data_IF_898324750583
#
_entry.id   IF_898324750583
#
_cell.length_a   1.000
_cell.length_b   1.000
_cell.length_c   1.000
_cell.angle_alpha   90.00
_cell.angle_beta   90.00
_cell.angle_gamma   90.00
#
_symmetry.space_group_name_H-M   'P 1'
#
loop_
_entity.id
_entity.type
_entity.pdbx_description
1 polymer ?
#
# COMPACT_ATOMS: atom_id res chain seq x y z
N UNK A 1 4.35 14.89 -29.38
CA UNK A 1 3.83 14.35 -28.08
C UNK A 1 4.71 14.16 -27.23
N UNK A 2 5.18 15.27 -25.89
CA UNK A 2 5.44 14.28 -24.85
C UNK A 2 4.90 13.29 -24.61
N UNK A 3 5.49 11.62 -24.03
CA UNK A 3 4.83 10.42 -23.31
C UNK A 3 4.69 11.20 -22.03
N UNK A 4 3.19 11.02 -21.19
CA UNK A 4 2.65 11.47 -20.06
C UNK A 4 3.72 10.73 -19.20
N UNK A 5 3.79 11.05 -18.02
CA UNK A 5 5.10 10.40 -17.03
C UNK A 5 3.95 9.97 -15.88
N UNK A 6 3.90 8.91 -15.01
CA UNK A 6 3.54 8.67 -13.98
C UNK A 6 4.50 8.19 -13.20
N UNK A 7 4.04 8.10 -12.01
CA UNK A 7 5.18 7.46 -10.48
C UNK A 7 4.14 6.68 -9.76
N UNK A 8 4.41 5.65 -8.76
CA UNK A 8 4.06 4.45 -8.64
C UNK A 8 4.29 5.31 -6.58
N UNK A 9 3.54 5.46 -5.94
CA UNK A 9 3.75 5.19 -4.40
C UNK A 9 2.96 4.36 -3.75
N UNK A 10 3.66 3.84 -2.72
CA UNK A 10 3.55 2.35 -1.98
C UNK A 10 3.53 3.09 -0.66
N UNK A 11 2.66 2.71 0.10
CA UNK A 11 2.23 3.16 1.88
C UNK A 11 1.69 1.64 2.33
N UNK A 12 3.54 1.20 3.15
CA UNK A 12 2.94 0.04 3.81
C UNK A 12 2.85 -0.15 5.14
N UNK A 13 0.99 -0.43 5.49
CA UNK A 13 0.84 -0.24 6.77
C UNK A 13 0.34 -1.53 7.11
N UNK A 14 0.13 -1.97 8.90
CA UNK A 14 0.09 -2.53 9.25
C UNK A 14 -0.68 -4.10 9.05
N UNK A 15 -1.54 -3.96 8.55
CA UNK A 15 -2.07 -5.03 8.01
C UNK A 15 -2.53 -4.76 6.94
N UNK A 16 -2.21 -3.81 5.76
CA UNK A 16 -2.53 -3.65 3.98
C UNK A 16 -1.44 -3.18 3.99
N UNK A 17 -1.42 -2.60 2.62
CA UNK A 17 -0.92 -1.65 1.81
C UNK A 17 -1.87 -0.73 0.95
N UNK A 18 -0.88 -0.01 0.63
CA UNK A 18 -1.97 1.06 -0.14
C UNK A 18 -0.86 1.51 -1.15
N UNK A 19 -1.29 1.47 -2.65
CA UNK A 19 -0.39 1.81 -3.53
C UNK A 19 -1.96 2.98 -4.20
N UNK A 20 -0.98 4.41 -5.07
CA UNK A 20 -1.39 5.40 -5.63
C UNK A 20 -0.19 5.23 -7.13
N UNK A 21 -1.20 5.98 -8.36
CA UNK A 21 -0.15 6.37 -9.34
C UNK A 21 -0.75 7.86 -9.78
N UNK A 22 0.32 8.56 -9.21
CA UNK A 22 0.39 10.09 -9.46
C UNK A 22 0.43 10.75 -10.98
N UNK A 23 0.13 11.50 -11.42
CA UNK A 23 0.36 12.14 -12.96
C UNK A 23 1.77 13.11 -12.52
N UNK A 24 2.88 13.00 -13.02
CA UNK A 24 4.03 13.88 -12.76
C UNK A 24 3.97 15.58 -12.92
N UNK A 25 3.06 15.88 -13.80
CA UNK A 25 2.98 16.93 -14.78
C UNK A 25 2.00 17.84 -13.81
N UNK A 26 0.97 17.65 -12.75
CA UNK A 26 -0.01 18.03 -11.66
C UNK A 26 0.24 17.66 -10.20
N UNK A 27 0.55 16.25 -10.65
CA UNK A 27 0.84 16.04 -8.81
C UNK A 27 -0.78 15.66 -8.32
N UNK A 28 -1.59 14.93 -9.70
CA UNK A 28 -3.25 14.41 -9.14
C UNK A 28 -3.48 12.81 -9.38
N UNK A 29 -3.80 12.12 -8.08
CA UNK A 29 -4.07 11.13 -7.96
C UNK A 29 -5.07 10.35 -9.36
N UNK A 30 -4.27 9.57 -10.38
CA UNK A 30 -5.06 8.98 -11.35
C UNK A 30 -6.04 7.56 -10.42
N UNK A 31 -5.31 7.24 -10.12
CA UNK A 31 -5.41 5.62 -9.41
C UNK A 31 -4.79 5.60 -7.56
N UNK A 32 -5.96 4.43 -7.07
CA UNK A 32 -5.63 3.98 -6.05
C UNK A 32 -6.05 3.10 -5.59
N UNK A 33 -5.06 2.25 -4.97
CA UNK A 33 -5.91 0.68 -4.28
C UNK A 33 -4.92 0.42 -3.03
N UNK A 34 -6.19 -0.36 -2.16
CA UNK A 34 -5.70 -0.56 -0.27
C UNK A 34 -5.84 -2.37 -0.40
N UNK A 35 -4.86 -3.08 -0.67
CA UNK A 35 -4.50 -4.46 0.08
C UNK A 35 -4.54 -4.97 0.81
N UNK A 36 -5.34 -5.76 1.73
CA UNK A 36 -5.43 -6.16 2.84
C UNK A 36 -4.43 -7.52 2.73
N UNK A 37 -3.42 -7.91 4.09
CA UNK A 37 -2.39 -8.83 4.50
C UNK A 37 -3.07 -9.73 4.56
N UNK A 38 -3.10 -11.06 3.74
CA UNK A 38 -4.62 -12.17 4.30
C UNK A 38 -3.55 -12.63 5.35
N UNK A 39 -2.46 -12.98 5.26
CA UNK A 39 -1.65 -13.61 6.54
C UNK A 39 -1.93 -12.92 8.04
N UNK A 40 -1.88 -11.46 7.97
CA UNK A 40 -2.01 -10.48 9.01
C UNK A 40 -3.63 -10.87 9.41
N UNK A 41 -4.73 -10.75 8.63
CA UNK A 41 -5.83 -11.14 8.78
C UNK A 41 -6.09 -12.78 9.05
N UNK A 42 -5.63 -13.53 8.49
CA UNK A 42 -5.59 -15.16 9.07
C UNK A 42 -4.79 -15.22 10.63
N UNK A 43 -4.10 -14.10 11.77
CA UNK A 43 -3.38 -13.96 12.66
C UNK A 43 -2.24 -14.60 12.31
N UNK A 44 -1.61 -14.95 11.51
CA UNK A 44 -0.46 -15.86 11.30
C UNK A 44 0.35 -15.12 12.11
N UNK A 45 1.69 -16.04 12.52
CA UNK A 45 2.77 -15.21 13.60
C UNK A 45 2.52 -14.42 14.12
N UNK A 46 0.99 -13.99 14.81
CA UNK A 46 0.88 -12.93 15.79
C UNK A 46 0.52 -13.49 16.90
N UNK A 47 1.53 -13.12 17.98
CA UNK A 47 0.88 -12.77 19.57
C UNK A 47 0.57 -12.31 20.61
N UNK A 48 0.02 -11.53 20.16
CA UNK A 48 -0.55 -10.19 21.12
C UNK A 48 -0.12 -10.61 22.79
N UNK A 49 -0.20 -11.37 22.96
CA UNK A 49 0.31 -11.47 24.55
C UNK A 49 1.73 -11.23 24.47
N UNK A 50 2.44 -11.80 23.93
CA UNK A 50 4.04 -11.50 23.92
C UNK A 50 4.33 -10.46 23.03
N UNK A 51 3.87 -9.33 22.38
CA UNK A 51 3.58 -8.30 21.95
C UNK A 51 4.43 -8.68 20.23
N UNK A 52 4.29 -9.99 19.74
CA UNK A 52 4.63 -10.54 18.75
C UNK A 52 3.68 -10.32 17.65
N UNK A 53 3.85 -9.29 16.48
CA UNK A 53 3.46 -8.82 15.40
C UNK A 53 4.55 -8.91 14.22
N UNK A 54 3.77 -10.28 13.61
CA UNK A 54 4.38 -10.79 11.88
C UNK A 54 5.86 -11.80 12.29
#
# INVERSE_FOLDING_TARGET
MEAKKYVIGVDFGTDSVRSVIIDTSNGREISGSVFEYPRWKEGKYCDPAKNQFR
#
